data_IF_952438559983
#
_entry.id   IF_952438559983
#
_cell.length_a   1.000
_cell.length_b   1.000
_cell.length_c   1.000
_cell.angle_alpha   90.00
_cell.angle_beta   90.00
_cell.angle_gamma   90.00
#
_symmetry.space_group_name_H-M   'P 1'
#
loop_
_entity.id
_entity.type
_entity.pdbx_description
1 polymer ?
#
# COMPACT_ATOMS: atom_id res chain seq x y z
N UNK A 1 13.54 22.77 0.77
CA UNK A 1 12.73 22.08 1.12
C UNK A 1 12.94 20.31 0.34
N UNK A 2 12.74 19.44 1.51
CA UNK A 2 12.75 17.88 1.07
C UNK A 2 11.22 17.97 0.45
N UNK A 3 11.55 16.79 -0.68
CA UNK A 3 10.63 16.68 -1.76
C UNK A 3 9.92 15.70 -1.12
N UNK A 4 10.25 14.76 0.20
CA UNK A 4 9.91 13.73 0.42
C UNK A 4 10.11 13.98 2.02
N UNK A 5 8.48 13.34 2.81
CA UNK A 5 8.61 13.16 4.03
C UNK A 5 8.35 12.11 4.72
N UNK A 6 8.04 11.69 6.22
CA UNK A 6 7.40 10.67 6.39
C UNK A 6 6.20 11.20 7.81
N UNK A 7 4.97 11.12 7.49
CA UNK A 7 4.28 11.26 8.26
C UNK A 7 3.43 10.21 9.24
N UNK A 8 4.26 10.60 10.70
CA UNK A 8 3.58 9.02 11.66
C UNK A 8 2.31 9.20 12.14
N UNK A 9 1.55 8.15 12.24
CA UNK A 9 0.00 8.05 12.59
C UNK A 9 0.00 7.33 13.20
N UNK A 10 -1.31 7.37 14.17
CA UNK A 10 -1.72 6.14 15.20
C UNK A 10 -3.04 5.83 15.22
N UNK A 11 -3.56 4.89 14.61
CA UNK A 11 -5.06 4.25 14.04
C UNK A 11 -5.36 3.87 15.89
N UNK A 12 -6.61 4.43 15.78
CA UNK A 12 -7.20 3.92 17.58
C UNK A 12 -8.79 3.46 17.45
N UNK A 13 -8.97 2.77 17.79
CA UNK A 13 -9.86 1.53 17.58
C UNK A 13 -10.35 1.14 18.82
N UNK A 14 -11.40 0.97 19.54
CA UNK A 14 -12.21 0.92 20.79
C UNK A 14 -12.03 -0.78 20.91
N UNK A 15 -11.36 -1.07 22.07
CA UNK A 15 -10.82 -2.35 22.29
C UNK A 15 -10.18 -2.78 21.80
N UNK A 16 -9.33 -2.53 20.52
CA UNK A 16 -8.48 -3.16 20.23
C UNK A 16 -6.71 -2.43 20.57
N UNK A 17 -5.67 -2.82 20.67
CA UNK A 17 -4.29 -1.92 20.26
C UNK A 17 -4.27 -1.14 19.29
N UNK A 18 -3.41 0.14 19.79
CA UNK A 18 -3.32 1.10 19.12
C UNK A 18 -2.52 0.51 17.64
N UNK A 19 -2.89 0.81 16.67
CA UNK A 19 -1.83 0.44 15.00
C UNK A 19 -1.02 2.00 14.91
N UNK A 20 0.47 1.23 14.99
CA UNK A 20 1.29 2.65 14.12
C UNK A 20 1.32 2.23 12.73
N UNK A 21 1.34 3.55 11.70
CA UNK A 21 0.77 4.20 10.28
C UNK A 21 2.08 5.40 10.04
N UNK A 22 2.91 4.92 9.31
CA UNK A 22 3.64 5.79 8.18
C UNK A 22 3.05 5.87 7.24
N UNK A 23 2.97 7.20 6.87
CA UNK A 23 2.77 7.83 5.13
C UNK A 23 4.09 8.44 5.17
N UNK A 24 4.81 7.29 3.56
CA UNK A 24 5.98 8.39 3.03
C UNK A 24 5.14 9.15 1.78
N UNK A 25 5.18 10.47 1.81
CA UNK A 25 4.83 11.32 1.00
C UNK A 25 5.78 12.10 -0.08
N UNK A 26 5.40 12.19 -1.23
CA UNK A 26 6.33 12.81 -2.02
C UNK A 26 5.46 13.94 -2.58
N UNK A 27 6.34 14.91 -3.07
CA UNK A 27 5.72 16.17 -3.42
C UNK A 27 5.89 16.30 -5.09
N UNK A 28 4.99 16.19 -5.83
CA UNK A 28 4.96 16.20 -7.16
C UNK A 28 5.35 17.39 -8.06
N UNK A 29 6.07 17.29 -9.23
CA UNK A 29 6.33 18.50 -9.86
C UNK A 29 5.05 19.85 -9.79
N UNK A 30 4.08 19.54 -10.05
CA UNK A 30 2.85 20.20 -10.04
C UNK A 30 2.44 21.00 -8.34
N UNK A 31 3.65 20.38 -7.54
CA UNK A 31 3.40 20.71 -6.02
C UNK A 31 2.40 20.23 -5.15
N UNK A 32 1.80 19.14 -6.08
CA UNK A 32 1.15 18.19 -4.81
C UNK A 32 1.72 17.44 -3.82
N UNK A 33 1.08 17.23 -2.98
CA UNK A 33 1.52 15.83 -1.92
C UNK A 33 0.84 14.46 -2.34
N UNK A 34 1.26 13.47 -2.93
CA UNK A 34 0.85 12.00 -2.75
C UNK A 34 1.36 11.63 -2.14
N UNK A 35 1.06 10.28 -1.10
CA UNK A 35 1.54 9.34 -0.48
C UNK A 35 2.05 8.14 -1.80
N UNK A 36 3.10 7.58 -1.36
CA UNK A 36 3.80 6.69 -2.26
C UNK A 36 4.49 5.54 -1.59
N UNK A 37 4.21 5.41 -0.27
CA UNK A 37 4.23 3.95 0.85
C UNK A 37 3.83 4.20 1.78
N UNK A 38 3.26 3.20 2.33
CA UNK A 38 2.53 3.15 3.96
C UNK A 38 3.12 1.95 4.42
N UNK A 39 3.69 2.79 5.78
CA UNK A 39 4.16 1.37 7.23
C UNK A 39 3.35 1.15 8.25
N UNK A 40 3.03 -0.38 8.17
CA UNK A 40 2.65 -0.89 9.17
C UNK A 40 3.56 -1.66 10.13
N UNK A 41 3.32 -1.12 11.51
CA UNK A 41 4.29 -1.98 12.77
C UNK A 41 5.30 -2.18 11.93
N UNK A 42 6.10 -1.31 11.34
CA UNK A 42 7.89 -1.42 11.24
C UNK A 42 7.95 -1.98 9.82
N UNK A 43 6.72 -2.51 9.20
CA UNK A 43 6.86 -2.79 7.76
C UNK A 43 6.41 -1.98 7.07
N UNK A 44 7.63 -1.51 5.92
CA UNK A 44 7.02 -0.84 4.43
C UNK A 44 6.56 -1.55 3.34
N UNK A 45 5.04 -1.35 3.20
CA UNK A 45 3.98 -2.17 1.98
C UNK A 45 4.71 -2.43 0.14
N UNK A 46 5.10 -1.30 -0.03
CA UNK A 46 5.93 -1.26 -1.16
C UNK A 46 6.91 -2.18 -0.88
N UNK A 47 8.05 -2.46 -0.35
CA UNK A 47 9.16 -3.15 -0.11
C UNK A 47 8.74 -4.61 -0.01
N UNK A 48 7.96 -4.93 0.90
CA UNK A 48 7.14 -5.83 1.36
C UNK A 48 6.86 -6.97 0.35
N UNK A 49 5.77 -5.77 -0.79
CA UNK A 49 4.95 -6.54 -1.72
C UNK A 49 6.04 -6.43 -3.28
N UNK A 50 7.57 -6.16 -3.09
CA UNK A 50 8.54 -6.07 -4.25
C UNK A 50 8.57 -7.33 -3.78
N UNK A 51 9.21 -8.24 -3.06
CA UNK A 51 9.45 -9.43 -2.77
C UNK A 51 8.72 -10.77 -3.53
N UNK A 52 7.05 -10.22 -3.44
CA UNK A 52 6.16 -11.23 -4.04
C UNK A 52 6.07 -10.76 -6.03
N UNK A 53 6.54 -9.17 -5.94
CA UNK A 53 6.46 -9.16 -7.33
C UNK A 53 7.44 -9.37 -8.09
N UNK A 54 8.89 -9.91 -7.35
CA UNK A 54 9.98 -10.03 -8.27
C UNK A 54 9.62 -11.39 -8.86
N UNK A 55 8.75 -12.33 -8.31
CA UNK A 55 8.89 -14.08 -8.48
C UNK A 55 7.96 -13.60 -9.81
N UNK A 56 6.73 -13.05 -9.63
CA UNK A 56 5.73 -12.83 -11.11
C UNK A 56 6.41 -12.38 -11.90
N UNK A 57 7.33 -11.12 -11.83
CA UNK A 57 7.97 -10.41 -12.73
C UNK A 57 8.94 -11.57 -13.91
N UNK A 58 9.56 -12.28 -12.60
CA UNK A 58 10.66 -12.92 -13.92
C UNK A 58 9.88 -14.29 -14.11
N UNK A 59 8.72 -14.63 -14.18
CA UNK A 59 8.06 -15.34 -14.38
C UNK A 59 7.14 -15.19 -15.50
N UNK A 60 6.17 -13.92 -15.48
CA UNK A 60 5.32 -13.46 -16.50
C UNK A 60 5.74 -12.04 -17.07
N UNK A 61 6.48 -11.60 -16.73
CA UNK A 61 6.54 -9.94 -17.16
C UNK A 61 5.68 -9.26 -16.35
N UNK A 62 5.87 -7.85 -16.82
CA UNK A 62 5.45 -6.74 -16.26
C UNK A 62 3.43 -6.94 -16.48
N UNK A 63 2.86 -7.91 -17.74
CA UNK A 63 1.55 -7.94 -17.89
C UNK A 63 1.27 -9.22 -16.94
N UNK A 64 2.19 -10.00 -16.21
CA UNK A 64 1.71 -10.94 -15.46
C UNK A 64 1.45 -10.27 -14.13
N UNK A 65 2.10 -9.55 -13.93
CA UNK A 65 2.32 -8.40 -12.92
C UNK A 65 1.09 -7.88 -12.51
N UNK A 66 0.44 -7.19 -13.47
CA UNK A 66 -0.66 -6.37 -13.78
C UNK A 66 -2.17 -7.71 -13.77
N UNK A 67 -1.94 -8.60 -14.14
CA UNK A 67 -3.04 -9.27 -13.82
C UNK A 67 -3.07 -9.68 -12.45
N UNK A 68 -1.83 -9.84 -11.49
CA UNK A 68 -2.18 -9.88 -10.80
C UNK A 68 -2.58 -9.74 -9.81
N UNK A 69 -2.33 -8.01 -9.98
CA UNK A 69 -2.81 -7.34 -9.04
C UNK A 69 -4.50 -6.29 -9.86
N UNK A 70 -4.72 -6.62 -11.03
CA UNK A 70 -6.22 -6.75 -11.18
C UNK A 70 -7.02 -7.81 -10.18
N UNK A 71 -6.67 -8.93 -10.41
CA UNK A 71 -7.01 -10.29 -9.97
C UNK A 71 -7.26 -10.36 -7.72
N UNK A 72 -6.20 -9.39 -7.04
CA UNK A 72 -6.32 -9.09 -5.97
C UNK A 72 -6.99 -7.60 -5.70
N UNK A 73 -7.61 -6.79 -6.79
CA UNK A 73 -8.61 -5.86 -6.73
C UNK A 73 -9.95 -6.00 -6.65
N UNK A 74 -10.21 -7.27 -7.58
CA UNK A 74 -11.73 -7.78 -7.89
C UNK A 74 -11.73 -8.67 -6.63
N UNK A 75 -10.81 -9.45 -5.86
CA UNK A 75 -11.43 -9.84 -5.17
C UNK A 75 -11.25 -9.11 -2.96
N UNK A 76 -10.83 -8.46 -3.56
CA UNK A 76 -11.13 -7.03 -2.61
C UNK A 76 -12.33 -5.96 -2.76
N UNK A 77 -12.63 -6.36 -3.44
CA UNK A 77 -13.98 -5.42 -4.12
C UNK A 77 -15.37 -6.33 -3.42
N UNK A 78 -15.01 -8.10 -3.69
CA UNK A 78 -16.07 -8.80 -3.84
C UNK A 78 -15.90 -9.14 -1.83
N UNK A 79 -15.25 -8.86 -1.11
CA UNK A 79 -14.72 -9.06 0.14
C UNK A 79 -15.27 -8.36 1.14
N UNK A 80 -15.09 -6.95 0.03
CA UNK A 80 -15.94 -5.62 0.94
C UNK A 80 -17.58 -5.15 0.56
N UNK A 81 -18.13 -5.85 -0.82
CA UNK A 81 -19.38 -6.32 -1.20
C UNK A 81 -20.38 -6.55 -0.53
N UNK A 82 -19.71 -8.55 0.22
CA UNK A 82 -20.30 -9.13 1.39
C UNK A 82 -20.29 -8.98 2.72
N UNK A 83 -19.30 -7.83 2.66
CA UNK A 83 -19.62 -7.39 4.32
C UNK A 83 -20.58 -6.19 4.55
N UNK A 84 -20.74 -5.67 3.13
CA UNK A 84 -21.76 -4.52 3.35
C UNK A 84 -23.48 -5.31 3.27
N UNK A 85 -23.87 -6.63 3.47
CA UNK A 85 -24.98 -6.91 3.01
C UNK A 85 -25.03 -7.78 4.48
#
# INVERSE_FOLDING_TARGET
>A
VKDEMVIRTLLKAKGQPDIGLDYRIYRNKAGEWKIVDVNVEGIWMVENYRSQFASTLNQDGVPGLIRLLEEKSDALVDANAQKTK
#
